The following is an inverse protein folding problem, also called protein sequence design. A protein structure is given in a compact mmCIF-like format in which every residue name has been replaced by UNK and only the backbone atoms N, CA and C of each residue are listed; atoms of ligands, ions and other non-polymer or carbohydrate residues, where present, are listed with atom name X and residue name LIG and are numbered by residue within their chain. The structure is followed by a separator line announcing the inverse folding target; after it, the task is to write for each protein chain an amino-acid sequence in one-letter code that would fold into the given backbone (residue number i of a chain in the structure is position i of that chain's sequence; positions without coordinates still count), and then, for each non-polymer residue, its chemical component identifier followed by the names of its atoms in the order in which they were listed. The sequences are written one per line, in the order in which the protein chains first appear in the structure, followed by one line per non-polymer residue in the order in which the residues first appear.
data_IF_059979963073
#
_entry.id   IF_059979963073
#
_cell.length_a   1.000
_cell.length_b   1.000
_cell.length_c   1.000
_cell.angle_alpha   90.00
_cell.angle_beta   90.00
_cell.angle_gamma   90.00
#
_symmetry.space_group_name_H-M   'P 1'
#
loop_
_entity.id
_entity.type
_entity.pdbx_description
1 polymer ?
#
# COMPACT_ATOMS: atom_id res chain seq x y z
N UNK A 1 12.91 -0.17 -26.46
CA UNK A 1 12.07 -1.29 -26.05
C UNK A 1 12.32 -1.87 -25.42
N UNK A 2 13.31 -2.67 -24.91
CA UNK A 2 14.52 -2.98 -23.85
C UNK A 2 13.92 -2.73 -22.26
N UNK A 3 14.02 -1.14 -21.95
CA UNK A 3 13.45 -1.30 -20.48
C UNK A 3 12.51 -1.19 -20.17
N UNK A 4 11.42 -1.13 -20.93
CA UNK A 4 10.36 -1.23 -20.47
C UNK A 4 10.18 -2.78 -20.43
N UNK A 5 10.63 -3.88 -21.40
CA UNK A 5 10.30 -5.05 -21.08
C UNK A 5 10.68 -6.20 -19.65
N UNK A 6 11.83 -5.04 -19.85
CA UNK A 6 12.71 -5.50 -18.65
C UNK A 6 12.22 -5.34 -17.00
N UNK A 7 12.15 -3.94 -17.08
CA UNK A 7 11.39 -3.54 -15.90
C UNK A 7 10.03 -2.90 -16.08
N UNK A 8 9.34 -2.81 -16.53
CA UNK A 8 8.32 -2.09 -17.00
C UNK A 8 7.69 -0.76 -16.74
N UNK A 9 6.60 0.00 -17.44
CA UNK A 9 6.34 1.31 -17.59
C UNK A 9 6.69 2.02 -16.31
N UNK A 10 6.42 1.23 -15.17
CA UNK A 10 5.96 2.14 -14.28
C UNK A 10 7.07 2.32 -13.18
N UNK A 11 8.10 1.17 -13.61
CA UNK A 11 9.59 1.55 -12.60
C UNK A 11 10.29 3.00 -13.52
N UNK A 12 10.22 2.71 -14.91
CA UNK A 12 10.66 3.98 -15.15
C UNK A 12 10.04 5.13 -14.72
N UNK A 13 8.78 5.21 -14.51
CA UNK A 13 7.89 6.63 -14.46
C UNK A 13 8.18 6.79 -13.53
N UNK A 14 9.06 6.23 -12.36
CA UNK A 14 9.00 6.93 -10.86
C UNK A 14 9.95 7.27 -10.65
N UNK A 15 10.99 6.29 -11.94
CA UNK A 15 12.60 6.62 -11.49
C UNK A 15 12.50 8.08 -12.37
N UNK A 16 11.95 8.68 -13.72
CA UNK A 16 12.20 9.77 -14.32
C UNK A 16 11.35 11.02 -13.25
N UNK A 17 10.29 10.52 -12.24
CA UNK A 17 9.89 11.16 -11.41
C UNK A 17 10.91 11.93 -9.73
N UNK A 18 11.56 11.05 -9.75
CA UNK A 18 11.99 11.03 -8.93
C UNK A 18 13.82 11.55 -9.22
N UNK A 19 14.02 11.95 -10.37
CA UNK A 19 15.04 11.82 -11.04
C UNK A 19 14.88 13.59 -11.36
N UNK A 20 16.26 14.35 -11.56
CA UNK A 20 16.25 15.77 -11.14
C UNK A 20 15.58 16.70 -12.72
N UNK A 21 15.49 15.94 -13.23
CA UNK A 21 14.46 16.39 -14.35
C UNK A 21 13.15 17.08 -14.22
N UNK A 22 12.34 16.68 -13.22
CA UNK A 22 11.46 17.31 -12.52
C UNK A 22 11.76 18.78 -12.25
N UNK A 23 12.98 19.09 -11.67
CA UNK A 23 13.94 20.66 -11.31
C UNK A 23 14.37 21.20 -13.10
N UNK A 24 14.25 20.78 -14.26
CA UNK A 24 14.27 20.98 -15.26
C UNK A 24 16.24 21.15 -14.73
N UNK A 25 16.82 20.06 -14.05
CA UNK A 25 18.01 19.97 -14.39
C UNK A 25 17.94 18.93 -15.69
N UNK A 26 19.65 18.67 -15.86
CA UNK A 26 19.67 17.83 -16.54
C UNK A 26 20.17 16.12 -16.09
N UNK A 27 19.80 15.30 -16.62
CA UNK A 27 19.63 13.36 -16.29
C UNK A 27 20.55 12.77 -17.07
N UNK A 28 21.63 12.59 -16.53
CA UNK A 28 22.12 11.46 -16.76
C UNK A 28 21.44 9.97 -16.73
N UNK A 29 20.66 9.29 -17.79
CA UNK A 29 20.11 8.22 -17.69
C UNK A 29 20.86 7.11 -17.16
N UNK A 30 20.82 6.23 -16.01
CA UNK A 30 21.21 5.02 -15.73
C UNK A 30 20.08 4.03 -15.37
N UNK A 31 20.36 2.97 -16.10
CA UNK A 31 19.90 1.56 -15.85
C UNK A 31 19.60 1.13 -14.67
N UNK A 32 20.56 1.11 -13.89
CA UNK A 32 20.85 0.64 -12.71
C UNK A 32 19.56 1.26 -11.64
N UNK A 33 19.69 2.71 -11.95
CA UNK A 33 18.16 3.35 -11.40
C UNK A 33 16.95 3.39 -11.63
N UNK A 34 16.70 2.53 -12.64
CA UNK A 34 15.43 2.13 -12.73
C UNK A 34 15.25 0.27 -11.85
N UNK A 35 16.31 -0.07 -11.79
CA UNK A 35 16.31 -0.80 -11.55
C UNK A 35 16.33 -1.11 -9.38
N UNK A 36 17.14 0.16 -9.14
CA UNK A 36 17.27 0.10 -7.60
C UNK A 36 15.53 0.90 -7.20
N UNK A 37 14.74 1.45 -8.30
CA UNK A 37 13.20 1.90 -7.90
C UNK A 37 12.40 0.15 -7.80
N UNK A 38 12.65 -0.29 -8.28
CA UNK A 38 11.95 -1.98 -8.13
C UNK A 38 12.24 -2.88 -6.99
N UNK A 39 13.53 -2.39 -6.70
CA UNK A 39 14.28 -3.51 -5.47
C UNK A 39 13.63 -2.42 -3.69
N UNK A 40 13.79 -1.33 -4.41
CA UNK A 40 12.74 -0.33 -2.94
C UNK A 40 12.08 0.27 -2.86
N UNK A 41 11.28 0.05 -3.46
CA UNK A 41 9.76 0.67 -4.08
C UNK A 41 8.97 -0.58 -4.21
N UNK A 42 9.10 -1.41 -5.28
CA UNK A 42 7.73 -2.19 -5.84
C UNK A 42 7.86 -3.48 -5.51
N UNK A 43 9.09 -3.92 -4.84
CA UNK A 43 9.13 -5.82 -4.57
C UNK A 43 9.11 -5.41 -2.78
N UNK A 44 9.28 -4.54 -1.93
CA UNK A 44 8.21 -4.20 -0.26
C UNK A 44 7.43 -3.98 -0.28
N UNK A 45 6.41 -3.30 -1.55
CA UNK A 45 4.65 -2.94 -1.46
C UNK A 45 4.29 -4.32 -1.53
N UNK A 46 4.63 -4.96 -2.54
CA UNK A 46 4.15 -5.96 -3.87
C UNK A 46 4.34 -7.41 -2.35
N UNK A 47 5.44 -7.22 -1.52
CA UNK A 47 5.53 -8.25 -0.37
C UNK A 47 5.27 -8.29 0.76
N UNK A 48 4.46 -6.79 1.12
CA UNK A 48 3.42 -6.49 1.92
C UNK A 48 2.05 -6.85 1.64
N UNK A 49 2.03 -6.54 0.35
CA UNK A 49 0.06 -7.17 -0.21
C UNK A 49 0.49 -8.58 0.10
N UNK A 50 1.31 -9.66 -0.50
CA UNK A 50 1.48 -11.34 -0.66
C UNK A 50 1.33 -11.51 1.23
N UNK A 51 2.16 -10.66 1.98
CA UNK A 51 1.77 -11.32 3.23
C UNK A 51 0.35 -10.78 3.87
N UNK A 52 -0.47 -9.65 3.37
CA UNK A 52 -1.89 -10.03 3.46
C UNK A 52 -2.61 -10.88 3.44
N UNK A 53 -2.43 -11.72 1.92
CA UNK A 53 -3.20 -12.60 1.65
C UNK A 53 -2.71 -13.75 1.96
N UNK A 54 -1.24 -14.15 2.44
CA UNK A 54 -0.92 -15.53 3.11
C UNK A 54 -1.49 -15.65 4.60
N UNK A 55 -1.89 -14.74 4.91
CA UNK A 55 -2.42 -14.72 6.49
C UNK A 55 -3.69 -14.76 5.90
N UNK A 56 -4.81 -13.90 5.46
CA UNK A 56 -5.98 -14.81 5.20
C UNK A 56 -6.41 -15.98 4.93
N UNK A 57 -5.51 -16.57 3.80
CA UNK A 57 -5.23 -17.83 3.59
C UNK A 57 -5.08 -18.69 4.84
N UNK A 58 -4.07 -18.14 5.49
CA UNK A 58 -4.17 -19.05 7.01
C UNK A 58 -4.98 -18.78 8.18
N UNK A 59 -5.88 -17.71 8.15
CA UNK A 59 -6.91 -17.91 8.85
C UNK A 59 -8.09 -18.36 8.42
N UNK A 60 -8.41 -18.94 7.10
CA UNK A 60 -8.79 -19.54 6.64
C UNK A 60 -8.99 -21.02 6.68
N UNK A 61 -7.95 -21.42 6.63
CA UNK A 61 -7.24 -22.88 6.76
C UNK A 61 -7.37 -23.10 8.41
N UNK A 62 -6.54 -22.61 9.31
CA UNK A 62 -6.52 -23.05 10.54
C UNK A 62 -7.59 -22.59 11.28
N UNK A 63 -8.47 -21.29 11.30
CA UNK A 63 -9.89 -20.91 11.94
C UNK A 63 -11.33 -20.93 11.27
N UNK A 64 -10.92 -21.48 10.19
CA UNK A 64 -12.19 -21.54 9.59
C UNK A 64 -13.03 -20.30 9.01
N UNK A 65 -12.29 -18.83 8.72
CA UNK A 65 -12.29 -18.10 8.91
C UNK A 65 -12.37 -17.23 7.87
N UNK A 66 -13.63 -16.56 6.89
CA UNK A 66 -12.62 -15.64 5.83
C UNK A 66 -12.72 -14.28 5.94
N UNK A 67 -11.48 -13.88 5.87
CA UNK A 67 -11.83 -12.24 6.28
C UNK A 67 -12.55 -11.65 5.18
N UNK A 68 -12.93 -10.98 5.77
CA UNK A 68 -13.59 -9.93 4.83
C UNK A 68 -13.62 -8.17 5.09
N UNK A 69 -12.88 -7.81 4.18
CA UNK A 69 -12.83 -6.39 4.99
C UNK A 69 -14.00 -5.32 5.29
N UNK A 70 -14.14 -4.96 6.80
CA UNK A 70 -14.93 -4.28 7.60
C UNK A 70 -14.73 -2.88 7.80
N UNK A 71 -15.21 -1.54 7.54
CA UNK A 71 -14.61 -0.16 7.98
C UNK A 71 -14.90 -0.56 9.06
N UNK A 72 -16.34 -0.74 9.86
CA UNK A 72 -16.47 -0.25 10.99
C UNK A 72 -15.74 -1.13 12.13
N UNK A 73 -15.13 -2.03 11.72
CA UNK A 73 -13.81 -2.43 12.55
C UNK A 73 -13.10 -1.98 12.60
N UNK A 74 -12.16 -1.57 11.46
CA UNK A 74 -10.91 -0.47 11.41
C UNK A 74 -11.92 1.09 12.87
N UNK A 75 -12.79 1.38 12.62
CA UNK A 75 -12.95 2.71 13.74
C UNK A 75 -13.92 2.52 14.95
N UNK A 76 -14.20 1.16 14.84
CA UNK A 76 -14.59 0.58 16.55
C UNK A 76 -13.02 0.47 16.94
N UNK A 77 -12.19 -0.57 16.58
CA UNK A 77 -10.95 -0.59 17.09
C UNK A 77 -10.32 0.69 17.22
N UNK A 78 -10.29 1.60 16.98
CA UNK A 78 -9.37 2.95 17.00
C UNK A 78 -9.98 3.98 18.53
N UNK A 79 -11.24 3.18 18.58
CA UNK A 79 -11.62 3.96 20.03
C UNK A 79 -11.75 3.08 21.06
N UNK A 80 -11.40 2.03 21.20
CA UNK A 80 -11.24 0.93 22.16
C UNK A 80 -9.76 0.10 22.19
N UNK A 81 -9.27 0.86 23.16
CA UNK A 81 -7.90 0.54 23.49
C UNK A 81 -6.59 -0.17 22.43
N UNK A 82 -6.75 0.32 21.12
CA UNK A 82 -6.09 0.53 20.39
C UNK A 82 -4.60 -0.22 20.35
N UNK A 83 -4.17 -1.05 19.33
CA UNK A 83 -2.54 -1.11 19.54
C UNK A 83 -2.02 0.06 18.49
N UNK A 84 -1.14 0.65 19.60
CA UNK A 84 -0.68 1.75 19.06
C UNK A 84 0.05 2.11 17.86
N UNK A 85 0.59 0.97 17.23
CA UNK A 85 1.42 0.99 15.94
C UNK A 85 -0.08 1.18 14.76
N UNK A 86 -1.16 0.37 15.36
CA UNK A 86 -2.36 0.54 14.12
C UNK A 86 -2.98 1.73 13.61
N UNK A 87 -2.83 2.33 14.77
CA UNK A 87 -2.99 4.01 14.60
C UNK A 87 -2.08 4.95 14.63
N UNK A 88 -0.95 4.41 15.07
CA UNK A 88 0.10 5.24 14.09
C UNK A 88 0.32 5.39 12.70
N UNK A 89 0.41 3.91 12.34
CA UNK A 89 0.04 3.53 10.63
C UNK A 89 -0.82 4.16 9.96
N UNK A 90 -2.26 4.25 10.68
CA UNK A 90 -3.27 4.92 10.05
C UNK A 90 -3.08 6.24 9.91
N UNK A 91 -2.70 7.37 11.09
CA UNK A 91 -2.63 8.25 11.52
C UNK A 91 -1.14 8.82 10.58
N UNK A 92 -0.37 8.17 10.19
CA UNK A 92 0.90 8.01 9.44
C UNK A 92 0.05 8.21 7.89
N UNK A 93 -0.24 7.49 7.57
CA UNK A 93 -1.06 7.66 6.34
C UNK A 93 -1.82 8.83 5.95
N UNK A 94 -2.86 9.38 6.74
CA UNK A 94 -3.65 10.47 6.51
C UNK A 94 -2.47 11.81 6.40
N UNK A 95 -1.58 11.72 7.28
CA UNK A 95 -0.33 12.83 7.05
C UNK A 95 0.44 12.86 5.51
N UNK A 96 0.42 11.49 5.28
CA UNK A 96 0.84 11.46 4.17
C UNK A 96 -0.10 11.74 3.26
N UNK A 97 -1.23 11.74 3.06
CA UNK A 97 -2.44 11.98 2.17
C UNK A 97 -2.67 13.41 2.07
N UNK A 98 -2.27 14.40 2.76
CA UNK A 98 -2.63 15.43 3.15
C UNK A 98 -1.13 16.15 2.53
N UNK A 99 -0.22 15.81 2.81
CA UNK A 99 0.86 15.54 1.86
C UNK A 99 1.18 15.82 0.45
N UNK A 100 0.53 15.38 0.20
CA UNK A 100 0.38 14.36 -1.14
C UNK A 100 -0.14 15.71 -1.90
N UNK A 101 -1.47 16.19 -1.21
CA UNK A 101 -2.64 16.61 -1.73
C UNK A 101 -2.34 18.08 -1.70
N UNK A 102 -1.43 18.58 -0.83
CA UNK A 102 -1.19 20.16 -0.53
C UNK A 102 0.04 19.98 -1.70
N UNK A 103 0.95 19.18 -1.80
CA UNK A 103 2.16 19.23 -2.97
C UNK A 103 1.70 19.05 -4.30
N UNK A 104 0.84 18.24 -4.76
CA UNK A 104 0.03 18.04 -5.66
C UNK A 104 -0.68 19.29 -6.39
N UNK A 105 -1.79 20.04 -5.28
CA UNK A 105 -1.81 21.71 -5.66
C UNK A 105 -1.16 22.55 -6.29
N UNK A 106 0.05 22.31 -5.49
CA UNK A 106 1.60 23.50 -5.97
C UNK A 106 2.23 22.92 -7.22
N UNK A 107 1.94 21.85 -8.09
CA UNK A 107 2.86 21.39 -8.71
C UNK A 107 3.98 20.90 -8.26
N UNK A 108 4.21 20.94 -7.31
CA UNK A 108 5.61 20.04 -6.56
C UNK A 108 5.97 18.16 -6.43
N UNK A 109 5.83 18.13 -7.43
CA UNK A 109 5.97 16.63 -7.79
C UNK A 109 7.58 15.78 -7.53
N UNK A 110 8.35 16.89 -7.15
CA UNK A 110 9.98 16.25 -6.78
C UNK A 110 9.82 15.93 -5.29
N UNK A 111 8.94 16.51 -4.37
CA UNK A 111 8.52 16.28 -2.91
C UNK A 111 8.02 15.41 -2.54
N UNK A 112 7.12 14.89 -3.75
CA UNK A 112 6.14 13.79 -3.06
C UNK A 112 6.46 12.09 -3.63
N UNK A 113 7.17 11.98 -4.44
CA UNK A 113 7.94 10.37 -4.46
C UNK A 113 9.07 10.00 -3.13
N UNK A 114 9.96 11.31 -2.90
CA UNK A 114 10.74 10.85 -2.08
C UNK A 114 10.11 10.77 -0.49
N UNK A 115 8.74 10.63 -0.71
CA UNK A 115 7.97 10.86 1.14
C UNK A 115 7.52 9.65 0.93
N UNK A 116 7.20 9.18 -0.51
CA UNK A 116 6.35 8.19 -0.39
C UNK A 116 6.96 6.45 -0.48
N UNK A 117 8.53 7.00 -1.10
CA UNK A 117 9.23 5.88 -0.63
C UNK A 117 9.67 5.75 0.83
N UNK A 118 9.82 6.81 1.42
CA UNK A 118 10.32 6.60 2.85
C UNK A 118 8.97 6.15 3.87
N UNK A 119 7.42 6.25 3.20
CA UNK A 119 6.18 5.75 3.54
C UNK A 119 6.11 3.95 3.78
N UNK A 120 6.45 3.52 2.62
CA UNK A 120 6.62 2.14 2.04
C UNK A 120 8.03 1.47 3.19
N UNK A 121 9.20 2.02 3.73
CA UNK A 121 9.97 1.84 4.58
C UNK A 121 9.56 1.70 6.17
N UNK A 122 8.78 2.68 5.80
CA UNK A 122 7.98 3.07 7.44
C UNK A 122 7.14 1.53 7.69
N UNK A 123 6.40 1.70 6.44
CA UNK A 123 5.35 0.26 6.27
C UNK A 123 5.72 -1.13 6.75
N UNK A 124 7.42 -1.54 6.25
CA UNK A 124 7.31 -3.01 5.65
C UNK A 124 8.22 -2.79 7.24
N UNK A 125 9.20 -2.24 7.50
CA UNK A 125 10.47 -2.41 8.35
C UNK A 125 10.06 -1.86 9.39
N UNK A 126 9.06 -1.28 9.77
CA UNK A 126 8.48 -0.62 11.38
C UNK A 126 6.99 -1.55 11.55
N UNK A 127 6.20 -1.13 10.48
CA UNK A 127 4.82 -1.37 10.88
C UNK A 127 4.74 -2.99 11.01
N UNK A 128 5.40 -3.69 9.43
CA UNK A 128 4.76 -5.20 9.12
C UNK A 128 5.97 -5.93 10.14
N UNK A 129 7.33 -5.36 10.51
CA UNK A 129 8.11 -6.40 11.03
C UNK A 129 7.34 -6.21 12.64
N UNK A 130 7.26 -5.47 13.03
CA UNK A 130 6.55 -5.27 14.43
C UNK A 130 5.79 -6.21 14.67
N UNK A 131 4.69 -6.19 13.90
CA UNK A 131 3.26 -6.87 13.96
C UNK A 131 3.19 -8.38 13.62
N UNK A 132 4.36 -8.96 12.84
CA UNK A 132 4.37 -10.11 12.10
C UNK A 132 4.00 -11.19 13.16
N UNK A 133 3.79 -11.50 14.47
CA UNK A 133 2.99 -12.20 15.05
C UNK A 133 1.49 -12.05 15.21
N UNK A 134 1.08 -10.99 14.96
CA UNK A 134 -0.40 -10.82 14.59
C UNK A 134 -0.65 -11.13 12.94
N UNK A 135 -0.09 -10.80 12.49
CA UNK A 135 -0.16 -11.43 10.94
C UNK A 135 -0.38 -12.71 10.86
N UNK A 136 0.45 -13.50 11.11
CA UNK A 136 0.64 -15.06 11.15
C UNK A 136 -0.67 -15.56 12.09
N UNK A 137 -1.05 -14.59 12.74
CA UNK A 137 -2.37 -15.31 13.63
C UNK A 137 -1.93 -16.12 14.92
N UNK A 138 -0.60 -15.77 15.28
CA UNK A 138 -0.08 -16.67 17.00
C UNK A 138 -0.89 -15.82 18.01
N UNK A 139 -1.29 -14.77 17.62
CA UNK A 139 -2.68 -14.48 18.47
C UNK A 139 -4.12 -14.40 18.57
N UNK A 140 -4.69 -13.42 19.52
CA UNK A 140 -6.31 -13.43 19.58
C UNK A 140 -6.80 -13.80 18.48
N UNK A 141 -7.60 -14.35 18.00
CA UNK A 141 -8.45 -13.95 16.68
C UNK A 141 -9.13 -12.87 16.34
N UNK A 142 -9.57 -11.90 17.45
CA UNK A 142 -10.17 -10.71 17.16
C UNK A 142 -9.07 -9.74 16.99
N UNK A 143 -7.77 -9.75 17.31
CA UNK A 143 -6.68 -8.81 17.40
C UNK A 143 -5.88 -9.20 16.09
N UNK A 144 -6.06 -10.46 15.21
CA UNK A 144 -5.27 -11.03 14.11
C UNK A 144 -6.26 -9.87 13.02
N UNK A 145 -7.69 -10.00 13.28
CA UNK A 145 -8.64 -9.44 12.30
C UNK A 145 -8.46 -7.71 12.16
N UNK A 146 -8.50 -7.46 13.33
CA UNK A 146 -7.95 -5.89 13.69
C UNK A 146 -6.40 -5.66 12.41
N UNK A 147 -5.88 -6.39 12.78
CA UNK A 147 -4.43 -5.74 12.37
C UNK A 147 -4.87 -6.11 10.42
N UNK A 148 -5.45 -7.11 10.35
CA UNK A 148 -5.57 -7.51 8.86
C UNK A 148 -6.35 -6.33 7.99
N UNK A 149 -7.10 -6.08 9.29
CA UNK A 149 -8.61 -4.77 8.48
C UNK A 149 -7.67 -3.72 8.31
N UNK A 150 -6.77 -3.07 9.20
CA UNK A 150 -5.70 -1.77 9.31
C UNK A 150 -4.76 -2.46 8.15
N UNK A 151 -4.12 -3.18 8.08
CA UNK A 151 -3.17 -3.72 6.93
C UNK A 151 -3.50 -3.26 5.23
N UNK A 152 -4.84 -3.93 5.08
CA UNK A 152 -5.92 -3.88 3.79
C UNK A 152 -6.02 -2.38 3.73
N UNK A 153 -6.93 -1.68 4.63
CA UNK A 153 -6.81 -0.05 4.56
C UNK A 153 -5.44 0.67 4.28
N UNK A 154 -4.78 0.07 4.55
CA UNK A 154 -3.38 0.69 4.35
C UNK A 154 -3.18 0.57 2.87
N UNK A 155 -3.28 -0.34 2.71
CA UNK A 155 -2.50 -0.62 1.57
C UNK A 155 -3.50 -0.81 0.13
N UNK A 156 -4.99 -0.60 0.57
CA UNK A 156 -5.94 0.26 -0.36
C UNK A 156 -5.68 1.15 -0.57
N UNK A 157 -5.67 2.33 0.74
CA UNK A 157 -5.25 3.51 0.29
C UNK A 157 -4.19 3.88 -0.39
N UNK A 158 -2.92 3.15 -0.47
CA UNK A 158 -2.34 3.42 -0.90
C UNK A 158 -2.35 3.15 -2.55
N UNK A 159 -2.62 1.91 -2.67
CA UNK A 159 -2.80 1.73 -3.95
C UNK A 159 -3.83 3.07 -4.80
N UNK A 160 -4.33 3.27 -3.78
CA UNK A 160 -5.08 4.57 -5.07
C UNK A 160 -4.36 5.91 -4.90
N UNK A 161 -3.79 6.08 -4.08
CA UNK A 161 -2.62 6.99 -4.04
C UNK A 161 -1.41 7.20 -5.41
N UNK A 162 -1.17 6.11 -5.30
CA UNK A 162 -0.48 5.49 -6.07
C UNK A 162 -0.71 5.59 -7.57
N UNK A 163 -2.18 5.61 -7.89
CA UNK A 163 -2.66 5.28 -9.35
C UNK A 163 -1.91 6.32 -10.38
N UNK A 164 -1.54 7.64 -9.83
CA UNK A 164 -1.09 8.71 -11.06
C UNK A 164 0.06 8.58 -11.06
N UNK A 165 0.83 7.59 -10.27
CA UNK A 165 2.38 7.43 -10.73
C UNK A 165 2.73 6.22 -11.21
N UNK A 166 2.20 5.12 -10.79
CA UNK A 166 2.66 3.64 -11.17
C UNK A 166 1.11 2.71 -11.40
N UNK A 167 -0.02 3.41 -12.48
CA UNK A 167 -1.23 2.63 -12.80
C UNK A 167 -0.95 1.35 -13.34
N UNK A 168 -0.05 0.46 -13.73
CA UNK A 168 -0.52 -0.58 -13.87
C UNK A 168 -0.19 -1.32 -12.70
N UNK A 169 0.79 -1.29 -11.73
CA UNK A 169 0.88 -1.94 -10.55
C UNK A 169 -0.39 -1.63 -9.34
N UNK A 170 -0.40 -0.55 -9.34
CA UNK A 170 -1.69 0.08 -8.44
C UNK A 170 -2.70 -0.53 -8.68
N UNK A 171 -3.37 -0.84 -9.93
CA UNK A 171 -4.34 -1.06 -10.48
C UNK A 171 -4.40 -2.84 -10.50
N UNK A 172 -3.52 -3.59 -10.15
CA UNK A 172 -2.94 -4.70 -10.16
C UNK A 172 -3.14 -5.34 -8.49
N UNK A 173 -2.96 -4.15 -7.49
CA UNK A 173 -3.07 -4.41 -6.37
C UNK A 173 -4.41 -4.11 -5.81
N UNK A 174 -5.21 -3.40 -6.29
CA UNK A 174 -6.14 -3.10 -6.08
C UNK A 174 -7.33 -4.15 -6.56
N UNK A 175 -7.17 -4.67 -7.79
CA UNK A 175 -7.98 -6.00 -7.95
C UNK A 175 -7.55 -7.23 -7.24
N UNK A 176 -6.50 -7.40 -6.53
CA UNK A 176 -6.54 -8.41 -5.80
C UNK A 176 -7.09 -7.57 -4.13
N UNK A 177 -6.65 -6.42 -4.24
CA UNK A 177 -7.59 -5.82 -2.65
C UNK A 177 -8.87 -5.97 -2.71
N UNK A 178 -9.87 -5.71 -3.81
CA UNK A 178 -11.02 -6.06 -4.12
C UNK A 178 -11.50 -7.05 -4.07
N UNK A 179 -11.07 -8.41 -4.15
CA UNK A 179 -11.76 -9.81 -3.68
C UNK A 179 -11.61 -10.04 -2.18
N UNK A 180 -11.18 -8.71 -1.58
CA UNK A 180 -11.11 -9.25 0.32
C UNK A 180 -12.28 -7.77 0.71
N UNK A 181 -12.88 -7.27 -0.25
CA UNK A 181 -13.94 -6.04 0.00
C UNK A 181 -15.12 -6.72 -0.40
N UNK A 182 -16.22 -6.49 0.85
CA UNK A 182 -17.72 -6.51 0.76
C UNK A 182 -18.03 -6.75 -0.41
N UNK A 183 -18.61 -7.85 -1.34
CA UNK A 183 -19.24 -7.09 -2.19
C UNK A 183 -20.73 -6.50 -2.45
N UNK A 184 -20.56 -5.18 -3.74
CA UNK A 184 -21.79 -4.47 -3.17
C UNK A 184 -22.70 -5.38 -3.55
N UNK A 185 -24.12 -5.28 -2.74
CA UNK A 185 -25.34 -6.35 -3.18
C UNK A 185 -25.90 -5.89 -4.52
N UNK A 186 -25.70 -6.82 -5.54
CA UNK A 186 -26.19 -6.71 -6.49
C UNK A 186 -27.74 -6.30 -5.94
N UNK A 187 -28.40 -4.93 -6.28
CA UNK A 187 -29.50 -3.94 -6.19
C UNK A 187 -29.10 -2.87 -7.09
N UNK A 188 -29.49 -3.10 -8.79
CA UNK A 188 -29.59 -2.14 -9.43
C UNK A 188 -30.58 -3.07 -10.56
N UNK A 189 -31.68 -3.51 -10.19
CA UNK A 189 -32.96 -3.72 -11.07
C UNK A 189 -32.68 -2.78 -12.21
N UNK A 190 -32.19 -3.51 -13.54
CA UNK A 190 -32.48 -2.66 -14.66
C UNK A 190 -34.11 -2.24 -14.53
N UNK A 191 -34.26 -0.83 -14.47
CA UNK A 191 -35.72 -0.52 -14.84
C UNK A 191 -35.36 0.36 -16.17
#
# INVERSE_FOLDING_TARGET
MEIFDEFGADALRLYLITSPVVRGKPLKFKKEGVRDILKDVFLPWYNALRLLIQSCDQLKVNKKVNFIYDEKRLYSSMSSNSNVMDTWIVSYTQTLLDFVRKEMEAYRLYTVVPRLVKYIDMLTNWYVKLNKKRFKCETTLEDSLVSLNVLCYVLLTKAKLMAPFTPFLAEYMYQILRKLMPQPSSSLSPE
#
